data_IF_554637297937
#
_entry.id   IF_554637297937
#
_cell.length_a   1.000
_cell.length_b   1.000
_cell.length_c   1.000
_cell.angle_alpha   90.00
_cell.angle_beta   90.00
_cell.angle_gamma   90.00
#
_symmetry.space_group_name_H-M   'P 1'
#
loop_
_entity.id
_entity.type
_entity.pdbx_description
1 polymer ?
#
# COMPACT_ATOMS: atom_id res chain seq x y z
N UNK A 1 4.66 21.11 3.90
CA UNK A 1 3.98 22.28 4.51
C UNK A 1 4.74 22.59 5.99
N UNK A 2 5.31 24.01 6.41
CA UNK A 2 5.47 24.24 7.81
C UNK A 2 4.63 24.24 8.47
N UNK A 3 4.61 24.10 9.84
CA UNK A 3 3.56 24.48 11.03
C UNK A 3 2.93 25.84 10.82
N UNK A 4 3.54 26.84 10.28
CA UNK A 4 3.22 27.82 9.78
C UNK A 4 2.16 28.00 8.65
N UNK A 5 2.47 27.22 7.68
CA UNK A 5 1.74 27.34 6.43
C UNK A 5 -0.08 26.52 6.79
N UNK A 6 0.39 25.74 7.77
CA UNK A 6 -0.74 25.14 8.24
C UNK A 6 -1.70 26.01 8.90
N UNK A 7 -0.96 25.97 9.99
CA UNK A 7 -1.76 27.29 10.67
C UNK A 7 -2.63 28.44 9.87
N UNK A 8 -1.67 29.15 8.90
CA UNK A 8 -2.44 29.82 8.06
C UNK A 8 -3.44 29.41 7.00
N UNK A 9 -3.42 28.15 6.39
CA UNK A 9 -4.30 27.51 6.00
C UNK A 9 -5.91 26.72 6.56
N UNK A 10 -5.47 26.44 8.36
CA UNK A 10 -6.71 26.21 8.54
C UNK A 10 -7.11 27.73 9.04
N UNK A 11 -6.64 28.97 9.97
CA UNK A 11 -7.09 30.06 9.31
C UNK A 11 -8.20 30.47 8.05
N UNK A 12 -7.51 30.61 7.00
CA UNK A 12 -8.21 30.96 6.07
C UNK A 12 -9.53 30.21 5.54
N UNK A 13 -9.11 28.75 5.55
CA UNK A 13 -10.46 27.89 5.57
C UNK A 13 -11.62 27.85 6.84
N UNK A 14 -11.35 27.20 7.86
CA UNK A 14 -12.39 27.61 9.07
C UNK A 14 -12.37 28.65 10.07
N UNK A 15 -11.82 29.87 9.44
CA UNK A 15 -11.54 31.27 10.32
C UNK A 15 -11.00 30.44 11.93
N UNK A 16 -10.35 29.79 11.93
CA UNK A 16 -9.62 29.69 13.04
C UNK A 16 -8.17 29.73 13.60
N UNK A 17 -8.09 30.61 14.58
CA UNK A 17 -6.91 31.00 14.90
C UNK A 17 -5.88 29.80 15.55
N UNK A 18 -5.06 29.06 14.96
CA UNK A 18 -4.28 28.39 15.67
C UNK A 18 -2.19 28.62 15.50
N UNK A 19 -1.95 27.76 16.92
CA UNK A 19 -0.67 28.38 16.90
C UNK A 19 0.39 27.24 16.36
N UNK A 20 1.33 27.78 15.86
CA UNK A 20 2.69 26.51 15.77
C UNK A 20 2.64 25.92 16.74
N UNK A 21 3.19 25.50 17.68
CA UNK A 21 2.94 24.73 19.14
C UNK A 21 1.89 24.37 18.89
N UNK A 22 0.41 24.67 18.74
CA UNK A 22 -0.72 23.61 18.80
C UNK A 22 -0.36 22.71 17.61
N UNK A 23 -0.33 23.09 16.45
CA UNK A 23 -0.27 22.18 15.22
C UNK A 23 0.89 21.42 15.54
N UNK A 24 1.75 20.92 16.10
CA UNK A 24 3.30 20.66 16.33
C UNK A 24 2.86 19.32 17.75
N UNK A 25 1.70 20.17 18.83
CA UNK A 25 1.36 18.85 19.60
C UNK A 25 0.50 17.97 19.35
N UNK A 26 -0.78 18.65 18.44
CA UNK A 26 -1.38 17.68 17.51
C UNK A 26 -0.91 16.02 16.98
N UNK A 27 0.29 17.18 16.05
CA UNK A 27 0.96 16.38 14.99
C UNK A 27 1.42 14.90 16.33
N UNK A 28 2.02 14.90 17.01
CA UNK A 28 3.14 14.67 18.15
C UNK A 28 2.11 13.36 18.28
N UNK A 29 0.88 13.92 18.87
CA UNK A 29 0.04 12.82 19.50
C UNK A 29 -0.82 11.60 18.78
N UNK A 30 -0.40 12.21 17.72
CA UNK A 30 -1.13 11.37 15.73
C UNK A 30 -0.37 10.27 15.93
N UNK A 31 1.01 11.23 15.51
CA UNK A 31 2.19 10.38 15.39
C UNK A 31 2.37 9.23 16.33
N UNK A 32 2.39 9.21 17.92
CA UNK A 32 2.39 8.51 18.66
C UNK A 32 0.83 7.58 18.43
N UNK A 33 -0.37 7.55 18.23
CA UNK A 33 -1.34 6.97 17.52
C UNK A 33 -1.26 5.94 16.64
N UNK A 34 -0.04 6.43 15.34
CA UNK A 34 -0.07 5.91 14.34
C UNK A 34 1.06 4.73 14.60
N UNK A 35 2.26 4.87 15.20
CA UNK A 35 3.40 4.50 15.71
C UNK A 35 2.70 3.06 16.53
N UNK A 36 2.08 3.44 17.33
CA UNK A 36 0.79 2.03 18.36
C UNK A 36 0.19 1.45 17.33
N UNK A 37 -0.41 2.20 15.98
CA UNK A 37 -1.40 1.49 15.15
C UNK A 37 -0.56 0.64 14.17
N UNK A 38 0.02 0.77 13.82
CA UNK A 38 1.19 0.44 12.82
C UNK A 38 2.33 -1.21 14.07
N UNK A 39 2.26 -0.89 15.38
CA UNK A 39 2.77 -1.76 16.06
C UNK A 39 1.90 -3.22 16.59
N UNK A 40 0.85 -2.61 16.66
CA UNK A 40 -0.34 -3.25 16.71
C UNK A 40 -0.35 -4.87 16.61
N UNK A 41 -0.77 -5.46 17.21
CA UNK A 41 -0.84 -7.56 16.97
C UNK A 41 -1.66 -7.17 16.14
N UNK A 42 -1.45 -8.60 15.30
CA UNK A 42 -2.12 -8.93 13.77
C UNK A 42 -2.78 -10.47 14.25
N UNK A 43 -3.97 -10.99 13.71
CA UNK A 43 -4.25 -12.09 13.13
C UNK A 43 -3.17 -13.22 13.07
N UNK A 44 -3.01 -14.54 13.75
CA UNK A 44 -2.26 -15.43 12.75
C UNK A 44 -2.63 -15.82 11.28
N UNK A 45 -3.31 -15.99 11.03
CA UNK A 45 -3.92 -16.20 9.42
C UNK A 45 -4.87 -15.08 8.84
N UNK A 46 -3.99 -15.23 7.20
CA UNK A 46 -4.73 -14.08 6.62
C UNK A 46 -5.03 -14.82 5.25
N UNK A 47 -6.25 -15.23 4.61
CA UNK A 47 -6.27 -15.79 3.45
C UNK A 47 -5.73 -14.99 2.30
N UNK A 48 -6.32 -13.87 2.39
CA UNK A 48 -5.89 -13.20 1.24
C UNK A 48 -5.05 -12.00 1.85
N UNK A 49 -3.72 -11.26 1.24
CA UNK A 49 -2.83 -9.98 1.53
C UNK A 49 -3.17 -9.73 0.09
N UNK A 50 -3.63 -8.39 -0.11
CA UNK A 50 -3.55 -7.41 -1.11
C UNK A 50 -2.05 -6.12 -0.83
N UNK A 51 -1.12 -6.07 -1.45
CA UNK A 51 -0.49 -4.86 -2.22
C UNK A 51 -0.38 -4.19 -2.92
N UNK A 52 -0.54 -2.97 -3.00
CA UNK A 52 -0.64 -2.14 -3.85
C UNK A 52 0.33 -0.62 -3.38
N UNK A 53 0.43 -0.25 -4.62
CA UNK A 53 1.67 0.93 -4.64
C UNK A 53 0.51 2.14 -5.05
N UNK A 54 1.26 3.15 -4.18
CA UNK A 54 0.44 4.73 -4.58
C UNK A 54 2.16 5.08 -4.56
N UNK A 55 1.92 6.01 -6.12
CA UNK A 55 3.48 6.78 -6.10
C UNK A 55 2.96 8.20 -6.12
N UNK A 56 3.35 9.32 -5.42
CA UNK A 56 3.56 10.65 -5.22
C UNK A 56 4.62 11.09 -5.44
N UNK A 57 4.63 12.81 -5.50
CA UNK A 57 5.69 13.63 -4.97
C UNK A 57 5.37 14.06 -3.87
N UNK A 58 6.65 14.40 -3.38
CA UNK A 58 7.15 15.65 -2.57
C UNK A 58 7.80 16.72 -2.86
N UNK A 59 7.84 17.88 -2.63
CA UNK A 59 8.37 18.85 -2.18
C UNK A 59 9.19 18.91 -1.16
N UNK A 60 10.46 18.67 -0.77
CA UNK A 60 11.30 18.78 -0.01
C UNK A 60 12.32 19.81 -0.20
N UNK A 61 12.83 21.30 0.60
CA UNK A 61 14.10 21.89 0.40
C UNK A 61 13.96 22.55 -0.84
N UNK A 62 12.54 22.70 -2.02
CA UNK A 62 12.64 22.98 -3.34
C UNK A 62 13.06 21.62 -4.48
N UNK A 63 13.53 20.72 -3.41
CA UNK A 63 13.43 19.52 -4.68
C UNK A 63 12.25 18.32 -4.92
N UNK A 64 11.99 18.11 -5.83
CA UNK A 64 10.70 17.31 -5.92
C UNK A 64 11.04 15.89 -5.86
N UNK A 65 11.25 15.19 -5.07
CA UNK A 65 11.46 13.63 -4.25
C UNK A 65 10.13 13.10 -4.84
N UNK A 66 10.04 12.15 -5.56
CA UNK A 66 8.95 11.01 -6.00
C UNK A 66 9.21 9.65 -4.87
N UNK A 67 8.25 9.61 -4.45
CA UNK A 67 8.12 8.65 -2.90
C UNK A 67 7.13 7.28 -3.42
N UNK A 68 6.79 6.34 -2.71
CA UNK A 68 6.43 5.39 -2.91
C UNK A 68 5.35 5.18 -1.94
N UNK A 69 3.76 4.91 -1.24
CA UNK A 69 3.45 4.25 -0.43
C UNK A 69 3.03 3.30 -0.55
N UNK A 70 3.61 2.03 0.12
CA UNK A 70 3.08 0.56 -0.22
C UNK A 70 2.13 0.37 1.14
N UNK A 71 0.42 0.09 0.67
CA UNK A 71 -0.26 -0.11 1.37
C UNK A 71 -0.78 -1.49 1.10
N UNK A 72 -0.15 -2.31 2.76
CA UNK A 72 -0.90 -3.67 2.48
C UNK A 72 -2.00 -3.89 3.57
N UNK A 73 -3.22 -4.40 2.83
CA UNK A 73 -4.46 -4.57 3.30
C UNK A 73 -4.89 -6.39 3.14
N UNK A 74 -5.09 -7.37 4.51
CA UNK A 74 -5.14 -8.33 4.90
C UNK A 74 -6.86 -8.54 4.81
N UNK A 75 -7.47 -9.29 4.34
CA UNK A 75 -8.95 -10.07 4.50
C UNK A 75 -8.90 -11.61 6.08
N UNK A 76 -9.34 -11.13 6.97
CA UNK A 76 -8.99 -11.72 7.95
C UNK A 76 -10.07 -13.38 7.43
N UNK A 77 -9.76 -14.31 8.66
CA UNK A 77 -10.61 -15.39 8.28
C UNK A 77 -12.23 -14.69 8.55
N UNK A 78 -12.82 -13.75 9.08
CA UNK A 78 -14.08 -13.37 9.27
C UNK A 78 -14.60 -12.57 7.89
N UNK A 79 -13.62 -13.00 6.98
CA UNK A 79 -13.79 -12.10 5.55
C UNK A 79 -13.92 -10.74 5.32
N UNK A 80 -13.45 -10.46 6.94
CA UNK A 80 -13.34 -8.18 6.97
C UNK A 80 -11.56 -7.91 6.59
N UNK A 81 -12.33 -6.66 5.44
CA UNK A 81 -10.86 -6.08 5.38
C UNK A 81 -9.80 -5.13 6.21
N UNK A 82 -8.70 -5.45 6.28
CA UNK A 82 -8.01 -4.15 7.33
C UNK A 82 -6.72 -4.08 6.54
N UNK A 83 -6.37 -2.92 7.01
CA UNK A 83 -4.57 -2.21 6.36
C UNK A 83 -3.69 -2.72 7.84
N UNK A 84 -2.98 -3.68 7.17
CA UNK A 84 -2.07 -4.42 7.72
C UNK A 84 -0.94 -2.83 8.55
N UNK A 85 -0.35 -2.40 7.01
CA UNK A 85 0.75 -1.56 7.79
C UNK A 85 0.40 -0.59 6.27
N UNK A 86 1.24 0.50 6.24
CA UNK A 86 1.55 1.45 5.63
C UNK A 86 3.05 2.02 5.82
N UNK A 87 3.53 1.43 4.31
CA UNK A 87 5.29 1.70 4.63
C UNK A 87 5.72 2.64 3.27
N UNK A 88 6.69 4.38 3.36
CA UNK A 88 7.42 4.73 2.60
C UNK A 88 8.33 4.13 2.06
N UNK A 89 8.28 4.26 1.15
CA UNK A 89 9.84 3.86 0.27
C UNK A 89 10.48 4.76 -1.06
N UNK A 90 11.62 4.25 -1.21
CA UNK A 90 12.05 5.23 -2.40
C UNK A 90 12.16 4.00 -3.41
N UNK A 91 12.88 2.69 -2.98
CA UNK A 91 12.86 2.06 -4.21
C UNK A 91 12.62 0.21 -3.06
N UNK A 92 12.03 -0.12 -4.38
CA UNK A 92 11.55 -1.84 -4.34
C UNK A 92 12.81 -2.76 -4.84
N UNK A 93 12.63 -3.42 -3.59
CA UNK A 93 13.62 -4.81 -3.68
C UNK A 93 12.98 -6.01 -3.41
N UNK A 94 13.58 -7.12 -4.12
CA UNK A 94 13.27 -8.78 -2.68
C UNK A 94 13.69 -7.83 -0.81
N UNK A 95 15.12 -7.63 -1.06
CA UNK A 95 15.47 -7.23 0.79
C UNK A 95 14.21 -6.33 1.25
N UNK A 96 14.17 -5.28 0.76
CA UNK A 96 12.73 -4.37 1.37
C UNK A 96 11.49 -5.19 1.41
N UNK A 97 11.00 -5.57 0.60
CA UNK A 97 9.74 -6.84 0.73
C UNK A 97 9.88 -7.81 1.42
N UNK A 98 11.19 -8.32 2.01
CA UNK A 98 11.24 -9.33 2.89
C UNK A 98 11.42 -8.65 4.14
N UNK A 99 11.78 -7.31 4.56
CA UNK A 99 11.57 -6.79 5.71
C UNK A 99 10.08 -6.67 6.21
N UNK A 100 9.26 -6.39 5.29
CA UNK A 100 8.18 -5.78 5.35
C UNK A 100 7.33 -7.11 5.87
N UNK A 101 7.76 -8.32 4.91
CA UNK A 101 6.69 -9.58 5.16
C UNK A 101 7.33 -9.85 6.50
N UNK A 102 8.19 -9.72 7.16
CA UNK A 102 8.93 -9.86 8.66
C UNK A 102 8.58 -9.44 9.48
N UNK A 103 8.41 -8.08 9.11
CA UNK A 103 7.58 -7.06 9.98
C UNK A 103 6.13 -7.88 10.53
N UNK A 104 5.23 -8.29 9.76
CA UNK A 104 3.91 -8.76 9.66
C UNK A 104 4.28 -10.28 10.30
N UNK A 105 5.32 -10.72 10.00
CA UNK A 105 5.30 -12.01 11.04
C UNK A 105 5.47 -11.46 12.38
N UNK A 106 6.42 -10.55 12.61
CA UNK A 106 7.01 -10.00 14.18
C UNK A 106 5.56 -10.00 15.06
N UNK A 107 4.56 -9.55 14.26
CA UNK A 107 3.40 -8.81 14.53
C UNK A 107 2.27 -9.64 14.94
N UNK A 108 3.22 -11.14 14.93
CA UNK A 108 1.83 -12.48 14.68
C UNK A 108 1.21 -13.22 13.92
N UNK A 109 1.59 -12.45 12.71
CA UNK A 109 0.99 -13.26 11.41
C UNK A 109 2.09 -14.22 11.11
N UNK A 110 1.05 -15.97 11.21
CA UNK A 110 2.19 -17.85 10.85
C UNK A 110 1.98 -17.21 9.72
N UNK A 111 0.73 -17.23 9.25
CA UNK A 111 0.17 -17.86 7.84
C UNK A 111 -0.51 -16.90 6.80
N UNK A 112 -0.23 -17.02 5.34
CA UNK A 112 -0.96 -16.36 4.40
C UNK A 112 -0.92 -17.45 3.25
N UNK A 113 -2.50 -17.70 2.67
CA UNK A 113 -2.68 -18.35 1.69
C UNK A 113 -2.40 -17.66 0.07
N UNK A 114 -2.69 -16.58 0.50
CA UNK A 114 -2.74 -15.67 -0.92
C UNK A 114 -2.03 -14.17 -1.03
N UNK A 115 -1.22 -14.09 -1.69
CA UNK A 115 -0.64 -12.27 -1.65
C UNK A 115 -0.65 -12.27 -3.66
N UNK A 116 -1.80 -10.76 -3.56
CA UNK A 116 -2.12 -10.15 -4.50
C UNK A 116 -1.20 -9.15 -4.59
N UNK A 117 -0.23 -9.12 -5.67
CA UNK A 117 0.64 -7.67 -5.59
C UNK A 117 0.40 -7.47 -7.18
N UNK A 118 1.03 -5.94 -7.34
CA UNK A 118 1.24 -5.46 -8.67
C UNK A 118 2.90 -6.31 -8.98
N UNK A 119 3.58 -5.96 -10.43
CA UNK A 119 4.53 -6.31 -10.57
C UNK A 119 5.38 -5.80 -10.00
N UNK A 120 5.56 -5.77 -8.28
CA UNK A 120 6.59 -5.69 -7.75
C UNK A 120 8.05 -5.79 -7.76
N UNK A 121 8.91 -5.27 -7.66
CA UNK A 121 10.73 -5.52 -8.19
C UNK A 121 10.99 -6.93 -6.91
N UNK A 122 10.99 -7.91 -6.68
CA UNK A 122 11.91 -8.77 -5.79
C UNK A 122 10.55 -9.63 -4.66
N UNK A 123 9.40 -9.01 -4.93
CA UNK A 123 8.37 -9.31 -4.20
C UNK A 123 8.18 -11.10 -4.36
N UNK A 124 8.00 -11.48 -5.30
CA UNK A 124 8.08 -13.12 -5.23
C UNK A 124 9.40 -13.89 -4.32
N UNK A 125 10.62 -13.49 -4.63
CA UNK A 125 11.39 -13.77 -4.31
C UNK A 125 11.50 -13.89 -2.69
N UNK A 126 10.96 -12.51 -2.00
CA UNK A 126 10.25 -12.24 -0.50
C UNK A 126 9.49 -12.73 -0.22
N UNK A 127 8.42 -13.00 -1.21
CA UNK A 127 7.43 -14.27 -0.47
C UNK A 127 8.13 -15.50 -0.23
N UNK A 128 8.38 -16.17 -0.80
CA UNK A 128 8.71 -17.66 -1.25
C UNK A 128 10.35 -17.18 0.49
N UNK A 129 10.78 -16.52 0.48
CA UNK A 129 11.33 -16.68 1.59
C UNK A 129 10.66 -15.94 3.11
N UNK A 130 9.87 -15.55 3.19
CA UNK A 130 9.30 -15.40 4.25
C UNK A 130 7.82 -16.13 4.59
N UNK A 131 7.10 -16.48 3.65
CA UNK A 131 6.19 -17.17 4.01
C UNK A 131 5.76 -18.70 2.72
N UNK A 132 6.51 -19.41 2.86
CA UNK A 132 6.67 -20.90 1.89
C UNK A 132 5.70 -21.46 1.66
N UNK A 133 4.87 -21.09 1.53
CA UNK A 133 3.30 -21.74 1.32
C UNK A 133 2.48 -20.89 0.81
N UNK A 134 2.89 -19.66 0.65
CA UNK A 134 1.88 -18.87 0.50
C UNK A 134 2.07 -18.81 -1.40
N UNK A 135 0.49 -18.43 -1.64
CA UNK A 135 0.64 -18.60 -3.62
C UNK A 135 0.48 -16.92 -3.82
N UNK A 136 1.60 -16.76 -5.04
CA UNK A 136 1.50 -15.57 -5.25
C UNK A 136 0.86 -15.06 -6.73
N UNK A 137 -0.38 -14.34 -6.24
CA UNK A 137 -0.99 -14.56 -7.38
C UNK A 137 -1.00 -12.25 -8.54
N UNK A 138 -0.66 -12.52 -9.64
CA UNK A 138 -0.58 -11.41 -9.82
C UNK A 138 -1.85 -10.41 -10.17
N UNK A 139 -1.92 -9.14 -9.59
CA UNK A 139 -2.67 -9.00 -9.69
C UNK A 139 -3.94 -8.18 -10.89
N UNK A 140 -4.90 -8.84 -11.25
CA UNK A 140 -5.36 -9.11 -12.62
C UNK A 140 -5.91 -7.64 -13.21
N UNK A 141 -6.22 -6.64 -12.15
CA UNK A 141 -6.76 -5.50 -12.24
C UNK A 141 -5.22 -4.15 -13.00
N UNK A 142 -3.97 -4.29 -12.61
CA UNK A 142 -2.96 -4.19 -12.75
C UNK A 142 -2.50 -4.66 -14.05
N UNK A 143 -3.00 -6.01 -14.07
CA UNK A 143 -2.03 -6.32 -15.45
C UNK A 143 -3.04 -6.81 -16.85
N UNK A 144 -4.45 -6.06 -16.19
CA UNK A 144 -5.28 -5.57 -17.71
C UNK A 144 -5.02 -4.01 -17.81
N UNK A 145 -4.96 -2.83 -17.04
CA UNK A 145 -4.50 -1.71 -17.27
C UNK A 145 -3.33 -1.76 -18.15
N UNK A 146 -1.95 -2.67 -17.57
CA UNK A 146 -0.55 -2.31 -17.96
C UNK A 146 -1.10 -2.92 -19.61
N UNK A 147 -1.30 -4.20 -19.53
CA UNK A 147 -1.74 -4.74 -20.74
C UNK A 147 -2.55 -3.80 -22.23
N UNK A 148 -3.91 -2.65 -21.58
CA UNK A 148 -4.36 -1.95 -22.20
C UNK A 148 -3.30 -0.66 -22.91
N UNK A 149 -2.70 -0.32 -22.29
CA UNK A 149 -1.49 0.63 -22.37
C UNK A 149 -0.63 0.38 -23.96
N UNK A 150 -0.60 -1.11 -24.80
CA UNK A 150 -0.14 -1.27 -25.67
C UNK A 150 -1.24 -1.44 -26.93
N UNK A 151 -2.61 -1.40 -26.59
CA UNK A 151 -3.50 -1.66 -27.42
C UNK A 151 -4.05 0.05 -27.80
N UNK A 152 -4.44 0.10 -29.28
CA UNK A 152 -5.02 1.18 -29.70
C UNK A 152 -6.28 1.87 -29.21
N UNK A 153 -6.40 2.88 -28.79
CA UNK A 153 -7.50 3.41 -28.07
C UNK A 153 -9.15 3.01 -28.74
N UNK A 154 -8.88 2.52 -30.34
CA UNK A 154 -10.32 2.32 -31.15
C UNK A 154 -10.61 1.06 -30.01
N UNK A 155 -9.66 -0.14 -30.36
CA UNK A 155 -10.04 -1.44 -30.10
C UNK A 155 -9.70 -1.43 -28.51
N UNK A 156 -8.84 -0.91 -27.65
CA UNK A 156 -9.33 -0.87 -26.12
C UNK A 156 -10.05 -1.47 -25.61
N UNK A 157 -11.86 -1.31 -26.19
CA UNK A 157 -13.01 -1.67 -25.30
C UNK A 157 -13.29 -3.38 -26.03
N UNK A 158 -12.76 -3.37 -27.01
CA UNK A 158 -13.25 -4.89 -27.40
C UNK A 158 -12.45 -6.07 -26.62
N UNK A 159 -10.97 -5.66 -26.99
CA UNK A 159 -9.98 -6.08 -26.54
C UNK A 159 -10.25 -6.13 -24.88
N UNK A 160 -10.92 -5.72 -24.10
CA UNK A 160 -10.80 -5.58 -22.66
C UNK A 160 -12.30 -6.67 -22.43
N UNK A 161 -12.81 -6.45 -23.48
CA UNK A 161 -14.66 -7.45 -23.61
C UNK A 161 -13.79 -8.60 -23.37
N UNK A 162 -12.74 -8.98 -24.14
CA UNK A 162 -12.21 -10.24 -24.42
C UNK A 162 -11.26 -10.94 -23.47
N UNK A 163 -10.49 -10.10 -22.79
CA UNK A 163 -9.95 -10.55 -21.82
C UNK A 163 -10.79 -10.68 -20.45
N UNK A 164 -11.81 -10.41 -20.44
CA UNK A 164 -12.83 -10.17 -19.50
C UNK A 164 -13.48 -12.04 -19.26
N UNK A 165 -13.53 -12.69 -20.55
CA UNK A 165 -13.72 -14.11 -21.16
C UNK A 165 -12.78 -14.95 -20.55
N UNK A 166 -11.38 -14.36 -19.87
CA UNK A 166 -10.70 -15.38 -19.72
C UNK A 166 -10.32 -15.22 -18.36
N UNK A 167 -10.51 -14.11 -17.43
CA UNK A 167 -9.92 -13.89 -15.99
C UNK A 167 -11.10 -14.21 -15.62
N UNK A 168 -12.75 -14.62 -16.25
CA UNK A 168 -13.67 -14.74 -15.43
C UNK A 168 -14.17 -16.29 -16.05
N UNK A 169 -13.12 -16.83 -16.74
CA UNK A 169 -13.54 -18.73 -17.26
C UNK A 169 -13.62 -19.07 -15.67
N UNK A 170 -14.25 -20.05 -15.36
CA UNK A 170 -14.84 -21.42 -14.72
C UNK A 170 -13.74 -22.12 -14.83
N UNK A 171 -13.15 -22.88 -14.40
CA UNK A 171 -12.37 -24.48 -14.54
C UNK A 171 -13.30 -25.38 -14.76
#
# INVERSE_FOLDING_TARGET
MTNRQISETIEDIYDFETSEDFISDVTDKILTQIEDWQNRPLDEVYPILYIDTIHYSVRDNGIIQKLAAYVILGINAEGKKEVLTISIGENESSKYWLSVLNELKNRGVKDILIICADGLTGIKEAIAAAFSKTEYQRCIIHQIRSTLKYVQDKDRKAFATDLKTIYKATD
#
